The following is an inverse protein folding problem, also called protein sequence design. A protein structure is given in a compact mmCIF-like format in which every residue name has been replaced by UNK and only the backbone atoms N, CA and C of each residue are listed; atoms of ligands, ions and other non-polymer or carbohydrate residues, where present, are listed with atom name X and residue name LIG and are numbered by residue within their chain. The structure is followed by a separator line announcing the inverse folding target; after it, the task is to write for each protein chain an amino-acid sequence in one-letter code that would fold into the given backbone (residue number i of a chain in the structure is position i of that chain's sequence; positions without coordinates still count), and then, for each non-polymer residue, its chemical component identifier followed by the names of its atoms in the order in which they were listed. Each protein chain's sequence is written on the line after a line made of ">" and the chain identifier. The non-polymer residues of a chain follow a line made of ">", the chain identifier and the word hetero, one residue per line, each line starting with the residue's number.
data_IF_633281513059
#
_entry.id   IF_633281513059
#
_cell.length_a   1.000
_cell.length_b   1.000
_cell.length_c   1.000
_cell.angle_alpha   90.00
_cell.angle_beta   90.00
_cell.angle_gamma   90.00
#
_symmetry.space_group_name_H-M   'P 1'
#
loop_
_entity.id
_entity.type
_entity.pdbx_description
1 polymer ?
#
# COMPACT_ATOMS: atom_id res chain seq x y z
N UNK A 1 -6.19 -23.09 23.74
CA UNK A 1 -6.71 -21.61 23.82
C UNK A 1 -6.06 -20.16 23.34
N UNK A 2 -6.51 -19.55 22.27
CA UNK A 2 -6.20 -18.38 21.85
C UNK A 2 -5.70 -17.47 22.35
N UNK A 3 -4.31 -16.95 22.19
CA UNK A 3 -3.98 -16.11 23.23
C UNK A 3 -4.24 -14.69 22.47
N UNK A 4 -4.86 -13.82 22.65
CA UNK A 4 -5.17 -12.53 22.27
C UNK A 4 -3.99 -11.44 22.73
N UNK A 5 -3.03 -10.95 22.19
CA UNK A 5 -2.34 -9.98 22.20
C UNK A 5 -2.54 -8.69 22.56
N UNK A 6 -1.71 -7.93 23.70
CA UNK A 6 -2.23 -6.47 24.13
C UNK A 6 -1.02 -5.95 24.53
N UNK A 7 -1.10 -4.90 24.78
CA UNK A 7 0.37 -4.06 25.68
C UNK A 7 0.47 -4.87 26.76
N UNK A 8 -0.23 -5.59 27.66
CA UNK A 8 -0.04 -5.70 28.86
C UNK A 8 0.72 -7.25 28.70
N UNK A 9 0.36 -7.77 27.92
CA UNK A 9 0.55 -9.35 27.85
C UNK A 9 1.68 -9.47 26.97
N UNK A 10 1.96 -8.43 26.03
CA UNK A 10 3.00 -8.83 24.88
C UNK A 10 4.57 -9.06 25.10
N UNK A 11 5.20 -8.35 26.25
CA UNK A 11 6.54 -8.67 26.74
C UNK A 11 6.65 -10.07 27.61
N UNK A 12 4.99 -10.59 28.55
CA UNK A 12 5.14 -11.92 28.74
C UNK A 12 5.24 -12.99 27.75
N UNK A 13 4.20 -12.78 26.79
CA UNK A 13 4.21 -13.43 25.53
C UNK A 13 5.78 -13.77 25.02
N UNK A 14 6.57 -12.50 24.71
CA UNK A 14 8.03 -12.75 23.84
C UNK A 14 8.63 -13.55 24.84
N UNK A 15 8.93 -13.34 26.00
CA UNK A 15 9.69 -14.04 27.28
C UNK A 15 9.19 -15.52 26.82
N UNK A 16 8.11 -15.72 26.72
CA UNK A 16 7.65 -17.07 27.22
C UNK A 16 8.07 -18.20 25.66
N UNK A 17 7.68 -17.34 24.68
CA UNK A 17 8.14 -17.72 23.47
C UNK A 17 9.78 -17.91 22.95
N UNK A 18 10.72 -17.75 23.83
CA UNK A 18 11.75 -17.75 24.03
C UNK A 18 12.92 -16.62 22.86
N UNK A 19 11.75 -15.80 22.36
CA UNK A 19 12.60 -15.03 21.70
C UNK A 19 13.57 -13.58 22.63
N UNK A 20 12.89 -13.34 23.75
CA UNK A 20 13.38 -12.52 24.43
C UNK A 20 13.64 -13.47 26.07
N UNK A 21 15.09 -12.99 26.71
CA UNK A 21 15.70 -13.10 27.66
C UNK A 21 14.93 -12.29 28.76
N UNK A 22 14.33 -12.26 30.17
CA UNK A 22 13.59 -11.10 31.22
C UNK A 22 14.12 -9.82 31.12
N UNK A 23 15.49 -9.99 31.51
CA UNK A 23 16.64 -8.94 31.64
C UNK A 23 16.49 -7.97 30.07
N UNK A 24 16.08 -8.70 28.68
CA UNK A 24 16.47 -7.82 28.02
C UNK A 24 15.27 -6.57 27.61
N UNK A 25 14.19 -7.29 28.74
CA UNK A 25 12.41 -6.42 28.60
C UNK A 25 12.35 -5.17 29.28
N UNK A 26 13.08 -5.56 30.54
CA UNK A 26 12.58 -4.83 31.53
C UNK A 26 13.24 -3.50 31.51
N UNK A 27 13.88 -2.33 30.61
CA UNK A 27 14.13 -1.41 29.71
C UNK A 27 13.51 -1.07 28.62
N UNK A 28 12.48 -2.07 28.04
CA UNK A 28 12.00 -2.05 26.47
C UNK A 28 10.84 -0.77 26.58
N UNK A 29 10.79 0.32 25.74
CA UNK A 29 9.85 0.71 25.70
C UNK A 29 8.75 0.27 24.16
N UNK A 30 7.84 -0.23 24.82
CA UNK A 30 6.39 -0.60 24.13
C UNK A 30 5.38 0.64 23.57
N UNK A 31 5.78 0.71 22.03
CA UNK A 31 5.13 1.78 21.86
C UNK A 31 3.79 0.79 20.70
N UNK A 32 2.88 0.74 21.32
CA UNK A 32 1.23 0.73 20.51
C UNK A 32 1.29 1.05 19.70
N UNK A 33 1.85 0.93 18.00
CA UNK A 33 0.98 1.04 17.35
C UNK A 33 0.12 0.21 16.81
N UNK A 34 -1.53 0.79 17.31
CA UNK A 34 -2.48 0.34 17.13
C UNK A 34 -2.97 0.62 15.99
N UNK A 35 -2.24 0.32 14.65
CA UNK A 35 -3.35 0.42 13.54
C UNK A 35 -4.54 0.63 13.25
N UNK A 36 -5.08 1.18 13.58
CA UNK A 36 -6.34 1.06 13.31
C UNK A 36 -6.69 1.43 11.65
N UNK A 37 -6.06 0.40 10.86
CA UNK A 37 -6.49 0.31 9.70
C UNK A 37 -7.63 0.46 9.40
N UNK A 38 -8.18 0.92 8.05
CA UNK A 38 -9.40 0.49 7.20
C UNK A 38 -9.72 -0.58 7.71
N UNK A 39 -11.40 -1.21 7.56
CA UNK A 39 -11.86 -2.36 7.85
C UNK A 39 -11.24 -3.48 6.68
N UNK A 40 -9.73 -3.34 5.95
CA UNK A 40 -9.22 -4.55 5.30
C UNK A 40 -8.14 -4.73 6.32
N UNK A 41 -8.01 -4.08 7.45
CA UNK A 41 -6.86 -4.65 8.20
C UNK A 41 -7.35 -5.34 9.47
N UNK A 42 -7.47 -6.39 9.38
CA UNK A 42 -7.83 -7.61 10.11
C UNK A 42 -6.71 -7.90 11.35
N UNK A 43 -5.64 -7.16 11.56
CA UNK A 43 -4.17 -7.09 12.33
C UNK A 43 -3.74 -6.46 13.26
N UNK A 44 -3.92 -6.45 14.63
CA UNK A 44 -3.16 -5.73 15.66
C UNK A 44 -1.78 -6.07 15.10
N UNK A 45 -1.29 -4.86 15.27
CA UNK A 45 0.26 -4.46 15.10
C UNK A 45 0.80 -4.08 16.35
N UNK A 46 2.10 -4.59 16.76
CA UNK A 46 3.23 -4.26 18.13
C UNK A 46 4.35 -3.39 17.56
N UNK A 47 4.57 -2.89 17.93
CA UNK A 47 6.05 -2.17 17.50
C UNK A 47 6.77 -1.63 19.07
N UNK A 48 7.78 -2.44 18.92
CA UNK A 48 8.62 -2.50 20.41
C UNK A 48 10.22 -1.92 19.81
N UNK A 49 10.35 -0.55 20.16
CA UNK A 49 11.78 -0.67 20.27
C UNK A 49 12.38 -1.14 22.03
N UNK A 50 13.73 -1.64 20.94
CA UNK A 50 14.65 -2.54 21.94
C UNK A 50 15.95 -1.77 21.74
N UNK A 51 16.77 -2.00 23.23
CA UNK A 51 18.23 -1.53 23.20
C UNK A 51 19.34 -2.38 22.07
N UNK A 52 18.91 -3.33 21.34
CA UNK A 52 19.32 -4.78 20.08
C UNK A 52 19.86 -3.58 19.00
N UNK A 53 20.19 -3.52 17.95
CA UNK A 53 20.34 -2.80 16.78
C UNK A 53 19.01 -3.12 15.63
N UNK A 54 18.02 -3.49 16.61
CA UNK A 54 16.50 -3.48 15.99
C UNK A 54 15.43 -3.37 16.80
N UNK A 55 14.81 -3.00 15.79
CA UNK A 55 13.34 -3.07 16.52
C UNK A 55 12.49 -3.96 16.10
N UNK A 56 11.24 -4.89 17.58
CA UNK A 56 10.62 -5.95 16.51
C UNK A 56 9.59 -4.93 16.22
N UNK A 57 8.41 -5.84 15.15
CA UNK A 57 7.09 -5.50 14.98
C UNK A 57 6.21 -7.11 15.18
N UNK A 58 5.25 -7.03 15.81
CA UNK A 58 4.53 -7.77 15.74
C UNK A 58 3.03 -7.73 15.46
N UNK A 59 2.96 -8.81 14.62
CA UNK A 59 1.69 -8.71 13.78
C UNK A 59 0.85 -10.09 14.17
N UNK A 60 -0.52 -9.73 14.96
CA UNK A 60 -1.34 -10.92 15.54
C UNK A 60 -2.93 -10.51 14.58
N UNK A 61 -3.21 -11.93 13.77
CA UNK A 61 -4.95 -11.55 13.28
C UNK A 61 -5.83 -11.58 14.62
N UNK A 62 -6.90 -10.33 13.61
CA UNK A 62 -8.10 -10.13 14.46
C UNK A 62 -8.95 -11.35 14.46
N UNK A 63 -9.29 -12.13 15.26
CA UNK A 63 -10.55 -13.02 15.60
C UNK A 63 -11.79 -12.67 15.11
N UNK A 64 -12.46 -11.53 15.08
CA UNK A 64 -13.52 -10.79 14.65
C UNK A 64 -13.87 -10.71 13.12
N UNK A 65 -14.07 -11.33 12.50
CA UNK A 65 -15.34 -11.18 11.67
C UNK A 65 -16.17 -12.10 11.06
N UNK A 66 -17.55 -12.59 10.96
CA UNK A 66 -18.62 -13.53 10.41
C UNK A 66 -18.29 -13.84 9.39
N UNK A 67 -17.23 -13.88 8.68
CA UNK A 67 -17.21 -14.42 6.92
C UNK A 67 -15.61 -14.55 6.75
N UNK A 68 -15.38 -16.22 7.61
CA UNK A 68 -14.32 -17.08 7.82
C UNK A 68 -12.73 -16.58 7.99
N UNK A 69 -12.16 -17.67 8.45
CA UNK A 69 -10.74 -17.06 8.93
C UNK A 69 -10.64 -17.06 7.22
N UNK A 70 -9.81 -15.77 7.10
CA UNK A 70 -9.05 -15.18 5.89
C UNK A 70 -7.73 -15.29 6.69
N UNK A 71 -7.14 -16.19 6.67
CA UNK A 71 -5.21 -16.28 6.92
C UNK A 71 -4.30 -15.36 6.78
N UNK A 72 -4.95 -14.40 6.67
CA UNK A 72 -4.22 -13.14 5.80
C UNK A 72 -2.57 -12.90 6.66
N UNK A 73 -2.39 -13.26 7.98
CA UNK A 73 -0.80 -13.47 8.46
C UNK A 73 -0.48 -14.64 8.29
N UNK A 74 -0.69 -15.85 8.22
CA UNK A 74 -0.37 -16.93 7.72
C UNK A 74 0.00 -16.69 6.00
N UNK A 75 -0.93 -16.28 5.58
CA UNK A 75 -0.25 -16.42 3.91
C UNK A 75 1.13 -15.11 3.79
N UNK A 76 1.25 -14.56 4.39
CA UNK A 76 1.96 -13.49 5.02
C UNK A 76 3.19 -14.17 4.53
N UNK A 77 3.24 -14.83 6.02
CA UNK A 77 4.04 -15.96 6.03
C UNK A 77 4.71 -16.73 5.46
N UNK A 78 3.50 -17.36 4.65
CA UNK A 78 4.35 -18.01 3.61
C UNK A 78 4.36 -17.63 2.66
N UNK A 79 4.11 -16.71 1.62
CA UNK A 79 4.59 -16.05 0.76
C UNK A 79 6.29 -15.48 1.40
N UNK A 80 6.50 -14.94 2.28
CA UNK A 80 7.70 -14.38 2.40
C UNK A 80 9.22 -15.93 2.76
N UNK A 81 8.18 -16.86 2.90
CA UNK A 81 8.99 -18.56 2.96
C UNK A 81 9.59 -19.03 1.55
N UNK A 82 8.13 -18.60 1.05
CA UNK A 82 8.58 -18.60 -0.50
C UNK A 82 9.55 -17.99 -1.18
N UNK A 83 9.33 -17.06 -1.11
CA UNK A 83 9.98 -15.70 -1.92
C UNK A 83 11.62 -15.98 -1.32
N UNK A 84 11.81 -16.88 -0.09
CA UNK A 84 13.04 -16.92 0.37
C UNK A 84 13.77 -17.98 0.24
N UNK A 85 12.83 -19.04 -0.53
CA UNK A 85 13.65 -20.51 -1.20
C UNK A 85 13.40 -20.63 -2.81
N UNK A 86 12.67 -19.65 -3.39
CA UNK A 86 12.59 -19.77 -4.54
C UNK A 86 13.67 -18.95 -5.16
N UNK A 87 14.63 -19.76 -6.13
CA UNK A 87 15.68 -18.99 -6.54
C UNK A 87 15.14 -18.31 -8.18
N UNK A 88 15.78 -17.06 -7.86
CA UNK A 88 15.84 -15.98 -9.18
C UNK A 88 14.21 -14.92 -8.48
N UNK A 89 14.05 -15.14 -7.35
CA UNK A 89 13.30 -13.95 -6.20
C UNK A 89 13.85 -13.27 -5.30
N UNK A 90 15.09 -13.06 -5.38
CA UNK A 90 16.09 -12.67 -4.61
C UNK A 90 16.18 -11.19 -4.40
N UNK A 91 15.73 -10.79 -5.53
CA UNK A 91 15.59 -9.31 -4.93
C UNK A 91 14.44 -8.87 -4.56
N UNK A 92 12.83 -10.06 -4.80
CA UNK A 92 11.69 -9.14 -4.15
C UNK A 92 11.53 -9.81 -2.92
N UNK A 93 12.44 -10.77 -2.26
CA UNK A 93 12.67 -11.74 -0.99
C UNK A 93 13.37 -10.58 0.02
N UNK A 94 14.46 -10.05 -0.51
CA UNK A 94 14.85 -8.61 -0.06
C UNK A 94 14.35 -6.92 0.22
N UNK A 95 13.00 -7.52 -0.41
CA UNK A 95 12.24 -6.22 0.18
C UNK A 95 11.34 -6.23 1.56
N UNK A 96 11.36 -7.47 1.88
CA UNK A 96 10.48 -8.13 2.95
C UNK A 96 11.57 -7.58 4.24
N UNK A 97 10.46 -7.63 5.68
CA UNK A 97 11.44 -7.57 6.69
C UNK A 97 11.96 -8.78 6.75
N UNK A 98 13.02 -9.21 7.32
CA UNK A 98 13.26 -10.71 8.18
C UNK A 98 12.12 -11.09 9.50
N UNK A 99 11.73 -11.79 8.89
CA UNK A 99 11.10 -12.95 9.86
C UNK A 99 11.69 -13.58 10.75
N UNK A 100 11.57 -13.33 12.31
CA UNK A 100 11.75 -14.46 13.81
C UNK A 100 10.84 -15.09 13.75
N UNK A 101 10.13 -14.82 14.00
CA UNK A 101 8.90 -16.30 14.05
C UNK A 101 7.58 -15.79 13.64
N UNK A 102 7.06 -16.99 13.91
CA UNK A 102 5.89 -17.53 13.72
C UNK A 102 4.99 -18.52 14.11
N UNK A 103 4.47 -17.65 15.04
CA UNK A 103 3.29 -18.63 15.74
C UNK A 103 1.85 -19.02 15.26
N UNK A 104 1.77 -20.32 14.69
CA UNK A 104 0.44 -20.94 13.95
C UNK A 104 -0.62 -21.33 14.61
N UNK A 105 -0.48 -21.12 16.13
CA UNK A 105 -1.68 -21.70 17.13
C UNK A 105 -2.45 -19.98 17.31
N UNK A 106 -1.20 -19.07 17.40
CA UNK A 106 -2.18 -17.87 17.87
C UNK A 106 -1.89 -16.78 16.77
N UNK A 107 -1.33 -17.13 15.19
CA UNK A 107 -1.87 -16.49 14.28
C UNK A 107 -0.89 -15.18 14.32
N UNK A 108 -0.28 -15.45 15.16
CA UNK A 108 1.00 -13.99 15.67
C UNK A 108 2.34 -14.06 14.74
N UNK A 109 3.11 -13.44 13.95
CA UNK A 109 3.57 -13.07 13.00
C UNK A 109 4.77 -11.89 13.71
N UNK A 110 6.20 -12.53 13.47
CA UNK A 110 7.16 -11.79 14.53
C UNK A 110 7.98 -10.65 13.10
N UNK A 111 8.34 -9.92 13.23
CA UNK A 111 9.28 -9.60 12.19
C UNK A 111 10.82 -8.99 12.87
N UNK A 112 11.72 -8.65 12.48
CA UNK A 112 12.79 -8.00 12.71
C UNK A 112 13.05 -6.37 11.98
N UNK A 113 12.60 -5.37 12.53
CA UNK A 113 12.88 -4.17 11.98
C UNK A 113 14.22 -3.47 12.69
N UNK A 114 14.81 -3.11 10.84
CA UNK A 114 15.89 -2.12 11.34
C UNK A 114 15.71 -0.90 12.55
N UNK A 115 16.43 -0.74 13.33
CA UNK A 115 16.57 0.44 14.39
C UNK A 115 16.07 1.86 13.44
N UNK A 116 17.29 1.98 12.16
CA UNK A 116 17.76 3.35 11.66
C UNK A 116 16.47 3.31 10.12
N UNK A 117 15.39 2.80 10.47
CA UNK A 117 14.58 2.94 9.23
C UNK A 117 13.44 3.75 9.49
N UNK A 118 13.09 4.63 8.92
CA UNK A 118 11.89 5.40 8.91
C UNK A 118 10.34 5.20 7.76
N UNK A 119 8.94 4.98 8.04
CA UNK A 119 7.98 5.24 7.36
C UNK A 119 8.38 6.61 6.49
N UNK A 120 8.04 6.05 4.99
CA UNK A 120 8.17 6.79 3.62
C UNK A 120 7.24 8.31 3.86
N UNK A 121 5.78 7.87 4.60
CA UNK A 121 4.94 9.25 4.55
C UNK A 121 5.36 10.05 5.43
N UNK A 122 5.86 9.11 6.89
CA UNK A 122 6.15 10.00 8.05
C UNK A 122 7.10 11.35 7.79
N UNK A 123 8.44 10.32 6.77
CA UNK A 123 9.58 11.42 6.56
C UNK A 123 8.64 12.53 5.75
N UNK A 124 8.21 12.51 4.66
CA UNK A 124 7.51 13.52 3.66
C UNK A 124 6.83 14.61 4.59
N UNK A 125 6.00 14.03 5.21
CA UNK A 125 5.19 14.87 5.94
C UNK A 125 5.85 15.61 6.91
N UNK A 126 6.76 15.16 7.74
CA UNK A 126 7.91 15.89 8.61
C UNK A 126 8.56 16.84 7.68
N UNK A 127 8.87 16.40 6.76
CA UNK A 127 10.03 17.26 6.12
C UNK A 127 9.59 18.03 5.38
N UNK A 128 9.10 18.12 5.10
CA UNK A 128 7.96 18.64 3.72
C UNK A 128 8.43 18.58 1.95
N UNK A 129 9.89 17.56 1.86
CA UNK A 129 10.56 17.54 1.10
C UNK A 129 9.99 15.78 0.25
N UNK A 130 10.22 16.58 -1.08
CA UNK A 130 9.82 15.23 -2.23
C UNK A 130 10.77 14.85 -2.61
N UNK A 131 11.55 14.02 -2.33
CA UNK A 131 13.35 13.90 -2.76
C UNK A 131 13.20 13.11 -4.12
N UNK A 132 13.07 13.42 -5.74
CA UNK A 132 13.19 13.00 -6.60
C UNK A 132 13.92 11.41 -6.73
N UNK A 133 15.28 11.37 -6.12
CA UNK A 133 15.70 10.26 -6.45
C UNK A 133 15.43 9.10 -5.26
N UNK A 134 14.50 9.51 -4.04
CA UNK A 134 14.02 8.23 -3.41
C UNK A 134 12.78 7.87 -4.46
N UNK A 135 11.79 8.74 -4.96
CA UNK A 135 10.90 8.30 -5.40
C UNK A 135 11.14 8.05 -6.94
N UNK A 136 12.17 7.36 -7.77
CA UNK A 136 13.25 6.80 -8.58
C UNK A 136 13.08 5.86 -8.41
N UNK A 137 14.07 6.14 -6.83
CA UNK A 137 14.19 4.24 -6.28
C UNK A 137 13.23 3.52 -6.16
N UNK A 138 12.06 3.93 -5.68
CA UNK A 138 10.63 3.52 -5.21
C UNK A 138 10.38 2.55 -6.88
N UNK A 139 10.12 3.66 -7.75
CA UNK A 139 10.01 2.70 -9.19
C UNK A 139 10.47 1.89 -9.85
N UNK A 140 11.84 1.93 -9.29
CA UNK A 140 13.01 1.06 -9.98
C UNK A 140 12.87 -0.31 -8.70
N UNK A 141 12.26 0.13 -7.68
CA UNK A 141 12.44 -1.37 -6.73
C UNK A 141 11.06 -2.09 -6.65
N UNK A 142 9.89 -1.32 -7.02
CA UNK A 142 8.72 -1.94 -7.72
C UNK A 142 8.56 -2.68 -9.03
N UNK A 143 9.08 -2.08 -9.97
CA UNK A 143 9.41 -2.70 -11.40
C UNK A 143 10.28 -3.85 -11.24
N UNK A 144 11.87 -3.70 -10.46
CA UNK A 144 12.02 -5.00 -10.05
C UNK A 144 11.26 -6.36 -9.76
N UNK A 145 10.52 -6.02 -8.92
CA UNK A 145 9.76 -6.87 -8.24
C UNK A 145 8.97 -7.87 -9.10
N UNK A 146 8.16 -6.56 -10.18
CA UNK A 146 6.91 -7.10 -10.82
C UNK A 146 7.71 -7.75 -12.01
N UNK A 147 8.66 -7.40 -12.70
CA UNK A 147 9.62 -7.72 -13.40
C UNK A 147 9.90 -9.37 -13.00
N UNK A 148 10.53 -9.64 -12.00
CA UNK A 148 11.34 -10.73 -11.34
C UNK A 148 10.28 -11.55 -10.90
N UNK A 149 8.97 -11.58 -10.70
CA UNK A 149 7.70 -12.62 -10.16
C UNK A 149 6.99 -12.45 -11.62
N UNK A 150 7.04 -11.59 -12.23
CA UNK A 150 6.33 -12.00 -13.92
C UNK A 150 7.02 -13.22 -14.48
N UNK A 151 7.75 -13.33 -14.80
CA UNK A 151 9.02 -14.54 -15.61
C UNK A 151 8.67 -15.93 -14.85
N UNK A 152 8.32 -15.81 -13.31
CA UNK A 152 8.82 -16.87 -12.57
C UNK A 152 7.57 -17.57 -12.37
N UNK A 153 7.23 -18.87 -13.15
CA UNK A 153 5.90 -19.99 -12.93
C UNK A 153 5.60 -20.05 -11.84
N UNK A 154 6.83 -20.57 -10.73
CA UNK A 154 6.54 -21.27 -9.47
C UNK A 154 5.64 -20.19 -8.87
N UNK A 155 6.19 -18.64 -9.11
CA UNK A 155 5.70 -17.78 -7.92
C UNK A 155 3.93 -17.80 -8.98
N UNK A 156 4.02 -17.36 -10.25
CA UNK A 156 2.37 -17.92 -10.54
C UNK A 156 1.82 -19.10 -9.49
N UNK A 157 2.32 -20.05 -9.98
CA UNK A 157 1.46 -21.36 -9.41
C UNK A 157 0.96 -21.29 -7.75
N UNK A 158 2.29 -20.33 -7.30
CA UNK A 158 2.04 -20.43 -5.44
C UNK A 158 1.00 -19.46 -5.21
N UNK A 159 0.94 -18.15 -5.90
CA UNK A 159 -0.14 -17.26 -5.52
C UNK A 159 -1.48 -17.98 -5.80
N UNK A 160 -1.89 -18.65 -7.39
CA UNK A 160 -3.13 -19.33 -8.12
C UNK A 160 -3.50 -20.54 -7.17
N UNK A 161 -2.70 -21.12 -5.95
CA UNK A 161 -3.03 -22.06 -4.77
C UNK A 161 -4.44 -21.40 -4.50
N UNK A 162 -5.47 -22.79 -4.29
CA UNK A 162 -6.67 -22.30 -4.14
C UNK A 162 -7.19 -23.65 -2.66
N UNK A 163 -7.72 -23.33 -1.84
CA UNK A 163 -8.39 -23.84 -1.01
C UNK A 163 -10.30 -24.38 -1.34
N UNK A 164 -10.37 -25.51 -2.12
CA UNK A 164 -11.71 -25.28 -2.62
C UNK A 164 -12.02 -24.54 -3.89
N UNK A 165 -12.52 -24.01 -3.95
CA UNK A 165 -12.87 -22.66 -4.65
C UNK A 165 -12.45 -21.41 -4.40
N UNK A 166 -12.12 -21.63 -3.64
CA UNK A 166 -11.65 -19.47 -3.00
C UNK A 166 -10.07 -19.96 -3.56
N UNK A 167 -9.56 -18.44 -3.89
CA UNK A 167 -7.88 -18.48 -3.80
C UNK A 167 -7.40 -18.05 -2.35
N UNK A 168 -5.87 -18.63 -2.17
CA UNK A 168 -5.45 -18.20 -1.28
C UNK A 168 -4.91 -16.69 -1.32
N UNK A 169 -4.88 -16.19 -2.22
CA UNK A 169 -4.10 -14.72 -2.53
C UNK A 169 -5.37 -13.92 -3.29
N UNK A 170 -5.90 -13.37 -3.12
CA UNK A 170 -7.36 -12.58 -3.56
C UNK A 170 -7.27 -10.98 -3.57
N UNK A 171 -7.17 -10.73 -4.90
CA UNK A 171 -7.28 -9.03 -4.92
C UNK A 171 -8.09 -8.40 -3.61
N UNK A 172 -7.83 -7.41 -2.85
CA UNK A 172 -8.61 -7.26 -1.61
C UNK A 172 -10.20 -5.81 -2.80
N UNK A 173 -11.09 -6.71 -3.13
CA UNK A 173 -12.02 -5.68 -3.59
C UNK A 173 -13.03 -4.95 -2.45
N UNK A 174 -13.10 -4.02 -1.74
CA UNK A 174 -13.81 -3.25 -1.04
C UNK A 174 -15.62 -3.66 -1.05
N UNK A 175 -15.81 -3.69 -0.03
CA UNK A 175 -17.69 -3.82 -0.65
C UNK A 175 -18.22 -2.69 -1.13
N UNK A 176 -18.06 -1.42 -0.38
CA UNK A 176 -18.92 -0.65 -0.95
C UNK A 176 -18.80 -0.01 -2.47
N UNK A 177 -17.57 -0.69 -2.88
CA UNK A 177 -17.30 -0.42 -4.56
C UNK A 177 -18.50 -2.00 -5.08
N UNK A 178 -19.13 -2.70 -4.26
CA UNK A 178 -20.16 -3.96 -5.13
C UNK A 178 -21.05 -3.55 -5.03
N UNK A 179 -21.67 -4.38 -6.34
CA UNK A 179 -22.92 -3.88 -6.98
C UNK A 179 -24.13 -3.80 -5.80
N UNK A 180 -24.98 -2.59 -6.31
CA UNK A 180 -26.08 -2.64 -5.38
C UNK A 180 -26.45 -2.99 -3.70
N UNK A 181 -26.47 -1.78 -3.20
CA UNK A 181 -26.69 -2.00 -1.40
C UNK A 181 -27.85 -2.70 -1.22
N UNK A 182 -27.53 -3.66 -0.87
CA UNK A 182 -28.25 -4.73 -0.16
C UNK A 182 -28.72 -4.29 1.31
N UNK A 183 -30.24 -4.98 1.62
CA UNK A 183 -30.71 -4.44 3.09
C UNK A 183 -29.11 -5.21 4.49
N UNK A 184 -28.40 -6.37 4.23
CA UNK A 184 -27.45 -6.52 5.13
C UNK A 184 -25.96 -5.56 4.74
N UNK A 185 -25.78 -4.94 3.51
CA UNK A 185 -24.75 -4.06 3.59
C UNK A 185 -25.07 -2.69 4.27
N UNK A 186 -26.44 -2.48 4.32
CA UNK A 186 -27.04 -1.44 5.30
C UNK A 186 -26.60 -1.52 6.82
N UNK A 187 -27.11 -2.86 7.37
CA UNK A 187 -26.70 -3.39 8.93
C UNK A 187 -25.44 -2.90 9.38
N UNK A 188 -24.22 -2.80 8.35
CA UNK A 188 -22.65 -3.07 8.39
C UNK A 188 -22.10 -1.45 8.12
N UNK A 189 -22.43 -0.98 7.60
CA UNK A 189 -22.02 0.10 7.24
C UNK A 189 -22.15 1.48 8.03
N UNK A 190 -21.21 1.99 8.37
CA UNK A 190 -21.56 3.65 9.13
C UNK A 190 -22.62 4.61 8.26
N UNK A 191 -23.55 5.18 8.79
CA UNK A 191 -24.27 6.13 8.59
C UNK A 191 -23.84 6.75 7.50
N UNK A 192 -22.64 7.76 7.87
CA UNK A 192 -21.37 7.73 7.11
C UNK A 192 -21.32 7.45 5.72
N UNK A 193 -21.29 6.41 5.15
CA UNK A 193 -20.37 5.71 4.50
C UNK A 193 -21.96 5.97 3.09
N UNK A 194 -23.43 5.88 3.73
CA UNK A 194 -24.54 6.42 2.87
C UNK A 194 -24.01 7.49 1.76
N UNK A 195 -23.77 8.93 1.78
CA UNK A 195 -23.62 9.79 1.45
C UNK A 195 -22.38 9.75 -0.02
N UNK A 196 -21.44 8.75 0.63
CA UNK A 196 -20.80 8.18 -0.84
C UNK A 196 -21.29 7.18 -1.27
N UNK A 197 -21.57 6.33 -0.88
CA UNK A 197 -22.42 5.13 -1.83
C UNK A 197 -22.76 5.52 -2.47
N UNK A 198 -24.29 6.83 -2.34
CA UNK A 198 -25.12 6.98 -3.03
C UNK A 198 -24.21 8.33 -4.07
N UNK A 199 -23.43 9.07 -3.95
CA UNK A 199 -22.73 10.07 -5.31
C UNK A 199 -22.14 8.61 -6.16
N UNK A 200 -21.45 7.83 -5.64
CA UNK A 200 -20.70 6.56 -6.34
C UNK A 200 -21.40 6.03 -7.12
N UNK A 201 -22.67 5.31 -6.35
CA UNK A 201 -23.50 4.98 -7.33
C UNK A 201 -24.41 5.03 -8.35
N UNK A 202 -24.71 6.51 -8.02
CA UNK A 202 -25.33 7.81 -9.29
C UNK A 202 -24.29 7.80 -10.82
N UNK A 203 -23.02 7.75 -10.14
CA UNK A 203 -22.15 8.08 -11.70
C UNK A 203 -22.29 6.50 -12.44
N UNK A 204 -23.01 5.99 -13.36
CA UNK A 204 -23.16 5.15 -14.14
C UNK A 204 -21.44 5.24 -14.68
N UNK A 205 -20.40 5.68 -15.46
CA UNK A 205 -19.27 5.83 -16.23
C UNK A 205 -18.72 5.59 -15.20
N UNK A 206 -18.40 5.95 -13.49
CA UNK A 206 -17.35 6.19 -12.59
C UNK A 206 -17.83 4.39 -12.79
N UNK A 207 -18.92 3.97 -11.92
CA UNK A 207 -18.78 2.46 -11.96
C UNK A 207 -18.62 1.24 -12.80
N UNK A 208 -19.25 1.54 -14.41
CA UNK A 208 -18.28 1.05 -15.75
C UNK A 208 -17.06 0.73 -15.62
N UNK A 209 -16.16 1.99 -15.31
CA UNK A 209 -14.72 1.70 -15.59
C UNK A 209 -14.21 0.92 -14.32
N UNK A 210 -14.85 1.29 -12.79
CA UNK A 210 -14.42 0.56 -11.91
C UNK A 210 -14.72 -1.02 -12.11
N UNK A 211 -15.93 -1.41 -12.31
CA UNK A 211 -16.35 -2.84 -12.78
C UNK A 211 -14.90 -3.44 -13.54
N UNK A 212 -14.94 -2.54 -14.96
CA UNK A 212 -13.95 -3.27 -15.96
C UNK A 212 -12.46 -3.22 -15.35
N UNK A 213 -12.31 -2.31 -15.10
CA UNK A 213 -10.80 -2.54 -13.99
C UNK A 213 -10.96 -3.87 -13.19
N UNK A 214 -11.63 -4.25 -12.21
CA UNK A 214 -11.72 -5.14 -11.57
C UNK A 214 -12.03 -6.49 -12.47
N UNK A 215 -12.77 -6.70 -13.74
CA UNK A 215 -12.89 -7.92 -13.93
C UNK A 215 -11.48 -7.90 -15.19
N UNK A 216 -11.17 -7.10 -15.72
CA UNK A 216 -10.17 -7.14 -17.24
C UNK A 216 -8.49 -6.79 -16.04
N UNK A 217 -8.55 -7.02 -14.88
CA UNK A 217 -7.48 -7.20 -13.84
C UNK A 217 -6.49 -8.33 -14.85
N UNK A 218 -5.06 -7.60 -15.16
CA UNK A 218 -4.36 -8.52 -16.37
C UNK A 218 -3.48 -9.03 -14.89
N UNK A 219 -3.68 -10.41 -14.73
CA UNK A 219 -2.94 -10.98 -14.61
C UNK A 219 -1.36 -11.64 -14.34
N UNK A 220 -0.33 -10.01 -14.01
CA UNK A 220 0.99 -10.31 -14.85
C UNK A 220 2.00 -10.77 -13.96
N UNK A 221 2.15 -10.60 -12.53
CA UNK A 221 3.21 -10.75 -11.29
C UNK A 221 2.26 -10.68 -10.14
N UNK A 222 3.52 -10.96 -9.15
CA UNK A 222 3.17 -10.98 -8.12
C UNK A 222 2.99 -9.33 -7.76
N UNK A 223 1.47 -8.74 -6.81
CA UNK A 223 0.96 -7.63 -6.71
C UNK A 223 1.43 -7.36 -4.72
N UNK A 224 1.43 -6.05 -3.94
CA UNK A 224 1.05 -6.25 -3.09
C UNK A 224 -0.48 -5.64 -2.86
N UNK A 225 -0.94 -5.20 -3.58
CA UNK A 225 -2.47 -4.29 -3.36
C UNK A 225 -2.50 -3.69 -2.29
N UNK A 226 -1.24 -3.39 -1.21
CA UNK A 226 -1.55 -2.62 -0.51
C UNK A 226 -0.21 -1.72 -0.49
N UNK A 227 0.06 -1.14 -2.06
CA UNK A 227 1.62 -0.65 -2.03
C UNK A 227 1.03 0.57 -1.56
N UNK A 228 1.75 1.45 -1.55
CA UNK A 228 0.92 2.71 -0.22
C UNK A 228 2.39 3.29 0.25
N UNK A 229 2.77 4.58 0.31
CA UNK A 229 4.00 5.41 1.65
C UNK A 229 3.99 4.92 2.60
N UNK A 230 2.76 4.94 3.70
CA UNK A 230 2.74 4.15 4.78
C UNK A 230 3.41 2.85 4.99
N UNK A 231 3.20 1.93 3.58
CA UNK A 231 3.91 0.19 3.87
C UNK A 231 5.25 0.64 3.44
N UNK A 232 5.96 2.09 3.00
CA UNK A 232 7.26 1.58 2.87
C UNK A 232 8.37 2.69 4.09
N UNK A 233 9.01 1.58 4.38
CA UNK A 233 10.22 1.60 5.28
C UNK A 233 11.71 2.33 4.48
N UNK A 234 12.52 3.33 4.81
CA UNK A 234 13.21 3.53 4.53
C UNK A 234 14.67 3.97 5.25
N UNK A 235 15.79 3.77 4.68
CA UNK A 235 17.07 3.40 5.78
C UNK A 235 17.19 5.22 6.32
N UNK A 236 17.38 5.57 7.88
CA UNK A 236 17.83 7.22 8.06
C UNK A 236 19.10 8.11 6.82
N UNK A 237 19.76 7.10 6.67
CA UNK A 237 21.18 7.91 5.81
C UNK A 237 20.91 7.29 4.72
N UNK A 238 19.70 7.18 3.94
CA UNK A 238 19.43 6.96 2.60
C UNK A 238 20.29 7.64 1.54
N UNK A 239 20.53 9.13 2.20
CA UNK A 239 21.11 9.78 1.08
C UNK A 239 22.57 9.49 0.93
N UNK A 240 23.14 9.12 2.12
CA UNK A 240 24.62 8.87 2.02
C UNK A 240 24.99 7.43 1.50
N UNK A 241 23.83 6.33 1.63
CA UNK A 241 23.96 5.33 1.27
C UNK A 241 23.76 5.18 -0.43
N UNK A 242 23.13 6.25 -0.81
CA UNK A 242 22.70 6.78 -2.47
C UNK A 242 23.97 7.51 -2.92
N UNK A 243 24.98 7.66 -2.06
CA UNK A 243 26.04 9.00 -2.51
C UNK A 243 27.19 7.77 -2.80
N UNK A 244 27.40 6.78 -2.38
CA UNK A 244 27.73 5.50 -1.43
C UNK A 244 28.01 4.42 -2.66
N UNK A 245 26.70 3.78 -2.49
CA UNK A 245 26.27 2.73 -3.76
C UNK A 245 26.81 3.24 -5.39
N UNK A 246 27.74 2.16 -5.80
CA UNK A 246 28.27 2.04 -7.16
C UNK A 246 27.15 1.44 -7.76
N UNK A 247 25.95 0.79 -7.55
CA UNK A 247 25.08 0.44 -8.41
C UNK A 247 23.80 0.49 -7.21
N UNK A 248 22.74 1.02 -7.89
CA UNK A 248 21.01 0.69 -7.01
C UNK A 248 21.07 -0.32 -6.73
N UNK A 249 21.93 -1.31 -6.74
CA UNK A 249 21.18 -2.92 -6.17
C UNK A 249 21.40 -2.89 -4.99
N UNK A 250 21.46 -2.26 -3.42
CA UNK A 250 21.14 -2.34 -2.69
C UNK A 250 19.76 -2.27 -2.07
N UNK A 251 19.36 -2.96 -1.67
CA UNK A 251 17.77 -3.23 -1.46
C UNK A 251 17.61 -2.37 0.13
N UNK A 252 17.41 -0.84 -0.50
CA UNK A 252 17.33 0.43 0.52
C UNK A 252 15.76 0.13 1.24
N UNK A 253 14.59 0.11 -0.16
CA UNK A 253 13.21 -0.09 0.28
C UNK A 253 12.98 -1.64 0.82
N UNK A 254 12.20 -1.31 2.15
CA UNK A 254 11.58 -2.50 3.16
C UNK A 254 10.18 -2.35 2.28
N UNK A 255 9.21 -2.92 2.62
CA UNK A 255 8.05 -3.34 2.38
C UNK A 255 7.49 -4.09 3.19
N UNK A 256 6.16 -3.59 3.99
CA UNK A 256 5.52 -4.25 4.64
C UNK A 256 4.17 -4.46 4.43
N UNK A 257 3.48 -5.36 5.33
CA UNK A 257 1.79 -5.71 5.01
C UNK A 257 1.57 -6.24 3.26
N UNK A 258 2.23 -7.41 3.90
CA UNK A 258 2.42 -8.44 2.61
C UNK A 258 1.33 -9.40 2.44
N UNK A 259 -0.03 -8.64 3.04
CA UNK A 259 -0.99 -9.64 3.44
C UNK A 259 -2.50 -9.25 2.58
N UNK A 260 -2.39 -8.99 1.72
CA UNK A 260 -3.36 -8.31 0.43
C UNK A 260 -2.78 -9.14 -0.99
N UNK A 261 -1.58 -9.45 -1.02
CA UNK A 261 -0.76 -9.65 -2.16
C UNK A 261 -1.47 -10.77 -2.92
N UNK A 262 -1.09 -10.67 -4.19
CA UNK A 262 -1.84 -11.37 -4.97
C UNK A 262 -1.35 -11.63 -6.56
N UNK A 263 -1.40 -12.61 -6.86
CA UNK A 263 -0.92 -12.69 -8.89
C UNK A 263 -2.24 -11.61 -9.23
N UNK A 264 -1.57 -10.19 -9.84
CA UNK A 264 -2.32 -9.52 -10.52
C UNK A 264 -1.73 -8.59 -11.31
N UNK A 265 -2.52 -6.81 -11.51
CA UNK A 265 -1.63 -6.14 -12.07
C UNK A 265 -0.81 -5.33 -12.04
N UNK A 266 0.62 -5.02 -12.48
CA UNK A 266 1.38 -4.66 -11.46
C UNK A 266 0.96 -2.60 -11.77
N UNK A 267 -0.02 -2.53 -12.67
CA UNK A 267 -0.65 -1.00 -12.77
C UNK A 267 -1.13 -0.43 -11.34
N UNK A 268 -1.99 -1.47 -10.54
CA UNK A 268 -2.09 -1.10 -9.43
C UNK A 268 -1.60 -1.03 -8.30
N UNK A 269 -0.34 -1.65 -7.83
CA UNK A 269 0.56 -1.26 -6.90
C UNK A 269 1.15 0.56 -7.47
N UNK A 270 1.40 0.75 -8.73
CA UNK A 270 2.15 1.42 -9.28
C UNK A 270 1.31 3.08 -8.91
N UNK A 271 -0.29 2.67 -9.31
CA UNK A 271 -1.61 3.62 -9.27
C UNK A 271 -1.62 4.27 -7.58
N UNK A 272 -1.50 2.90 -7.03
CA UNK A 272 -2.16 3.17 -5.45
C UNK A 272 -0.64 3.78 -4.63
N UNK A 273 0.50 3.85 -4.72
CA UNK A 273 1.97 4.71 -4.68
C UNK A 273 1.55 6.14 -5.16
N UNK A 274 1.23 6.16 -6.37
CA UNK A 274 0.84 7.53 -6.96
C UNK A 274 -0.50 8.74 -6.33
N UNK A 275 -1.29 7.64 -5.83
CA UNK A 275 -2.80 8.18 -5.11
C UNK A 275 -1.90 9.19 -3.88
N UNK A 276 -1.43 7.87 -3.60
CA UNK A 276 -0.98 8.40 -2.02
C UNK A 276 0.06 9.82 -2.29
N UNK A 277 0.74 9.74 -3.30
CA UNK A 277 1.64 11.13 -3.85
C UNK A 277 0.72 12.54 -3.60
N UNK A 278 -0.85 12.45 -4.37
CA UNK A 278 -1.36 13.42 -4.77
C UNK A 278 -2.38 13.76 -3.31
N UNK A 279 -2.89 11.97 -2.25
CA UNK A 279 -3.14 12.65 -1.03
C UNK A 279 -2.35 13.29 -0.13
N UNK A 280 -1.01 13.17 -0.51
CA UNK A 280 -0.43 14.22 0.62
C UNK A 280 -1.23 15.93 -0.09
N UNK A 281 -0.74 16.57 -1.36
CA UNK A 281 -1.15 17.74 -1.86
C UNK A 281 -2.70 17.89 -1.69
N UNK A 282 -3.70 16.90 -1.61
CA UNK A 282 -4.79 16.99 -1.20
C UNK A 282 -5.64 17.07 0.25
N UNK A 283 -4.38 16.45 0.94
CA UNK A 283 -4.80 16.49 2.15
C UNK A 283 -4.66 18.06 2.87
N UNK A 284 -3.47 18.89 2.40
CA UNK A 284 -3.09 20.23 2.26
C UNK A 284 -3.35 21.48 2.12
N UNK A 285 -5.10 20.78 1.23
CA UNK A 285 -5.77 21.96 0.64
C UNK A 285 -6.65 22.53 1.76
N UNK A 286 -6.85 23.63 1.99
CA UNK A 286 -7.76 24.21 2.75
C UNK A 286 -9.10 24.43 2.33
N UNK A 287 -10.24 23.51 2.28
CA UNK A 287 -11.43 23.60 1.10
C UNK A 287 -12.72 24.37 2.19
N UNK A 288 -13.12 25.16 2.25
CA UNK A 288 -13.81 26.13 2.72
C UNK A 288 -15.43 26.88 1.97
N UNK A 289 -16.70 26.44 2.32
CA UNK A 289 -17.42 26.93 0.97
C UNK A 289 -17.01 28.58 0.73
N UNK A 290 -16.71 29.48 1.62
CA UNK A 290 -16.47 30.82 0.85
C UNK A 290 -15.64 30.73 0.62
N UNK A 291 -14.64 30.01 0.14
CA UNK A 291 -13.57 30.63 -0.72
C UNK A 291 -13.28 29.98 -2.12
N UNK A 292 -12.83 30.38 -2.98
CA UNK A 292 -12.79 29.99 -4.62
C UNK A 292 -12.18 29.12 -4.39
N UNK A 293 -12.03 27.72 -4.80
CA UNK A 293 -11.17 26.69 -5.45
C UNK A 293 -9.40 27.11 -5.87
N UNK A 294 -9.32 28.13 -6.59
CA UNK A 294 -8.05 28.67 -7.44
C UNK A 294 -7.45 28.88 -5.46
N UNK A 295 -8.10 29.66 -4.95
CA UNK A 295 -7.52 30.05 -3.56
C UNK A 295 -6.89 29.16 -2.79
N UNK A 296 -7.85 28.42 -3.02
CA UNK A 296 -7.77 26.88 -1.74
C UNK A 296 -6.22 26.19 -2.00
N UNK A 297 -6.10 25.93 -3.67
CA UNK A 297 -4.65 25.78 -4.25
C UNK A 297 -3.35 26.64 -3.68
N UNK A 298 -3.40 27.26 -4.24
CA UNK A 298 -2.75 28.22 -3.53
C UNK A 298 -2.24 28.46 -1.50
N UNK A 299 -3.62 28.14 -1.25
CA UNK A 299 -3.20 27.85 0.20
C UNK A 299 -2.95 26.48 0.82
N UNK A 300 -2.48 25.63 -0.46
CA UNK A 300 -1.85 24.75 0.02
C UNK A 300 -0.66 24.00 0.58
N UNK A 301 -0.40 23.17 1.51
CA UNK A 301 1.04 23.30 2.63
C UNK A 301 1.57 22.81 1.64
N UNK A 302 1.41 22.02 1.24
CA UNK A 302 1.92 20.68 0.04
C UNK A 302 1.47 21.30 -1.56
N UNK A 303 1.90 21.96 -2.30
CA UNK A 303 1.19 22.39 -3.22
C UNK A 303 1.81 21.46 -4.61
N UNK A 304 0.84 20.89 -5.46
CA UNK A 304 1.00 19.90 -6.68
C UNK A 304 2.26 19.84 -7.40
N UNK A 305 2.83 21.15 -7.19
CA UNK A 305 3.94 21.31 -7.82
C UNK A 305 5.39 21.08 -6.98
N UNK A 306 4.85 20.81 -6.10
CA UNK A 306 6.35 20.13 -5.32
C UNK A 306 6.11 18.02 -4.99
N UNK A 307 4.75 17.98 -5.35
CA UNK A 307 5.00 16.15 -5.65
C UNK A 307 4.89 15.95 -6.88
N UNK A 308 4.42 16.38 -8.06
CA UNK A 308 4.93 15.96 -9.58
C UNK A 308 6.32 15.40 -9.90
N UNK A 309 7.32 16.02 -9.61
CA UNK A 309 8.40 16.06 -9.98
C UNK A 309 9.17 14.90 -9.08
N UNK A 310 8.55 14.18 -7.75
CA UNK A 310 8.93 13.10 -7.68
C UNK A 310 7.96 12.11 -8.26
N UNK A 311 6.42 11.94 -8.57
CA UNK A 311 5.88 10.98 -9.50
C UNK A 311 6.28 11.05 -10.74
N UNK A 312 6.99 12.17 -11.35
CA UNK A 312 7.72 11.78 -12.85
C UNK A 312 8.67 11.25 -12.58
N UNK A 313 9.66 11.24 -11.66
CA UNK A 313 11.13 10.18 -11.31
C UNK A 313 10.51 8.51 -10.68
N UNK A 314 9.25 8.50 -10.21
CA UNK A 314 9.01 7.30 -9.97
C UNK A 314 8.35 6.38 -10.90
N UNK A 315 7.64 7.24 -11.81
CA UNK A 315 7.41 6.71 -13.27
C UNK A 315 8.42 6.15 -14.27
N UNK A 316 9.25 7.08 -14.09
CA UNK A 316 10.36 7.31 -15.24
C UNK A 316 11.60 5.83 -14.02
N UNK A 317 11.55 5.54 -13.11
CA UNK A 317 12.33 4.58 -12.51
C UNK A 317 12.33 3.46 -12.55
N UNK A 318 10.49 3.35 -12.93
CA UNK A 318 9.74 2.00 -12.99
C UNK A 318 9.78 1.60 -14.45
N UNK A 319 9.44 2.43 -15.31
CA UNK A 319 9.58 2.29 -16.97
C UNK A 319 11.17 2.03 -17.52
N UNK A 320 12.11 2.58 -16.68
CA UNK A 320 13.51 2.11 -16.88
C UNK A 320 13.81 0.72 -16.81
N UNK A 321 13.82 0.68 -15.82
CA UNK A 321 13.19 -0.69 -14.97
C UNK A 321 13.19 -1.55 -15.79
N UNK A 322 11.56 -1.70 -16.21
CA UNK A 322 10.70 -2.77 -16.63
C UNK A 322 10.47 -1.97 -18.08
N UNK A 323 11.53 -1.96 -19.04
CA UNK A 323 10.57 -0.97 -20.35
C UNK A 323 9.81 -2.22 -20.93
N UNK A 324 10.18 -3.36 -21.16
CA UNK A 324 9.19 -4.51 -21.95
C UNK A 324 7.41 -4.46 -20.97
N UNK A 325 7.33 -3.81 -20.24
CA UNK A 325 6.05 -3.28 -20.02
C UNK A 325 5.18 -2.74 -20.74
N UNK A 326 5.72 -2.13 -21.23
CA UNK A 326 5.40 -0.85 -22.52
C UNK A 326 4.86 -1.43 -23.57
N UNK A 327 5.58 -2.46 -24.08
CA UNK A 327 5.35 -3.08 -25.10
C UNK A 327 4.58 -4.52 -24.95
N UNK A 328 4.75 -5.19 -24.11
CA UNK A 328 3.32 -6.06 -23.79
C UNK A 328 2.03 -5.46 -23.05
N UNK A 329 1.79 -4.31 -22.13
CA UNK A 329 0.82 -3.72 -21.91
C UNK A 329 0.35 -2.46 -22.73
N UNK A 330 0.51 -2.01 -23.89
CA UNK A 330 0.37 -0.67 -24.73
C UNK A 330 -0.53 0.58 -23.70
N UNK A 331 -1.78 -0.04 -23.07
CA UNK A 331 -2.36 0.87 -22.12
C UNK A 331 -2.09 1.06 -20.66
N UNK A 332 -0.39 0.56 -20.22
CA UNK A 332 -0.26 0.40 -19.28
C UNK A 332 -0.53 1.89 -18.42
N UNK A 333 0.32 2.74 -18.65
CA UNK A 333 0.05 4.59 -18.19
C UNK A 333 -1.41 4.88 -18.03
N UNK A 334 -1.94 4.61 -19.28
CA UNK A 334 -3.84 4.55 -18.70
C UNK A 334 -4.27 3.89 -17.89
N UNK A 335 -3.78 2.61 -17.60
CA UNK A 335 -3.93 1.82 -16.53
C UNK A 335 -3.78 2.23 -15.40
N UNK A 336 -2.52 2.61 -14.88
CA UNK A 336 -1.97 3.19 -13.90
C UNK A 336 -2.81 4.74 -13.66
N UNK A 337 -3.13 5.75 -13.81
CA UNK A 337 -3.90 6.48 -13.85
C UNK A 337 -5.64 5.84 -13.56
N UNK A 338 -6.22 5.26 -14.22
CA UNK A 338 -6.99 4.87 -13.82
C UNK A 338 -7.38 4.26 -12.08
N UNK A 339 -6.15 3.28 -11.77
CA UNK A 339 -5.92 3.08 -10.87
C UNK A 339 -5.18 3.94 -9.36
N UNK A 340 -4.88 4.80 -10.06
CA UNK A 340 -4.71 5.81 -9.14
C UNK A 340 -6.00 6.88 -8.62
N UNK A 341 -7.31 6.56 -9.59
CA UNK A 341 -8.03 7.50 -9.31
C UNK A 341 -8.89 6.03 -8.37
N UNK A 342 -9.18 5.03 -8.79
CA UNK A 342 -9.51 4.04 -7.70
C UNK A 342 -8.59 3.85 -6.53
N UNK A 343 -7.24 3.80 -6.44
CA UNK A 343 -6.78 4.17 -4.75
C UNK A 343 -7.28 5.55 -4.11
N UNK A 344 -7.33 6.60 -4.93
CA UNK A 344 -8.21 7.77 -4.18
C UNK A 344 -9.15 7.06 -3.16
N UNK A 345 -10.04 6.89 -4.44
CA UNK A 345 -11.63 6.18 -4.00
C UNK A 345 -11.53 5.59 -2.31
N UNK A 346 -10.13 4.52 -2.34
CA UNK A 346 -9.76 3.71 -1.37
C UNK A 346 -9.48 4.69 -0.23
N UNK A 347 -8.70 5.66 -0.46
CA UNK A 347 -8.67 6.75 0.90
C UNK A 347 -9.83 7.30 1.46
N UNK A 348 -11.13 7.84 0.42
CA UNK A 348 -12.27 8.17 1.38
C UNK A 348 -13.21 6.66 1.72
N UNK A 349 -13.01 5.80 1.98
CA UNK A 349 -13.49 4.05 1.99
C UNK A 349 -12.44 4.11 3.59
N UNK A 350 -11.34 4.70 3.29
CA UNK A 350 -10.17 4.79 5.05
C UNK A 350 -10.93 5.76 5.32
N UNK A 351 -11.14 7.37 5.21
CA UNK A 351 -12.03 7.91 5.92
C UNK A 351 -13.13 8.05 6.41
N UNK A 352 -13.85 7.40 5.87
CA UNK A 352 -15.79 6.73 6.36
C UNK A 352 -14.92 5.76 7.59
N UNK A 353 -14.44 4.74 7.50
CA UNK A 353 -14.33 3.92 8.58
C UNK A 353 -13.40 4.31 9.41
N UNK A 354 -12.65 5.50 9.53
CA UNK A 354 -12.61 6.09 10.42
C UNK A 354 -13.48 6.80 11.53
N UNK A 355 -14.79 6.53 11.06
CA UNK A 355 -15.90 7.47 11.33
C UNK A 355 -16.05 9.34 11.03
N UNK A 356 -15.46 9.54 10.51
CA UNK A 356 -15.01 10.55 10.09
C UNK A 356 -15.67 11.64 9.13
N UNK A 357 -16.87 10.98 8.46
CA UNK A 357 -18.21 11.26 7.19
C UNK A 357 -17.24 11.88 6.06
N UNK A 358 -18.09 11.96 5.03
CA UNK A 358 -17.44 12.52 4.15
C UNK A 358 -18.02 13.69 3.64
N UNK A 359 -17.12 14.64 4.05
CA UNK A 359 -16.92 16.16 3.81
C UNK A 359 -16.50 16.79 2.54
N UNK A 360 -16.08 17.80 2.25
CA UNK A 360 -15.86 18.87 1.15
C UNK A 360 -14.97 18.22 0.76
N UNK A 361 -13.66 17.55 1.27
CA UNK A 361 -12.55 17.22 0.71
C UNK A 361 -13.06 16.00 -0.12
N UNK A 362 -13.60 14.89 0.88
CA UNK A 362 -13.98 13.48 0.12
C UNK A 362 -14.85 14.13 -1.21
N UNK A 363 -15.23 14.95 -1.33
CA UNK A 363 -15.72 15.29 -2.44
C UNK A 363 -15.25 15.47 -3.09
N UNK A 364 -14.14 16.64 -3.40
CA UNK A 364 -13.46 16.66 -3.99
C UNK A 364 -12.28 15.86 -4.51
N UNK A 365 -12.20 15.01 -3.72
CA UNK A 365 -11.23 13.44 -4.10
C UNK A 365 -11.48 12.75 -4.59
N UNK A 366 -12.81 12.81 -4.84
CA UNK A 366 -14.17 11.93 -5.68
C UNK A 366 -14.47 12.51 -6.93
N UNK A 367 -14.31 13.99 -7.44
CA UNK A 367 -14.37 14.26 -8.73
C UNK A 367 -13.00 14.20 -9.19
N UNK A 368 -12.08 14.12 -8.47
CA UNK A 368 -10.96 13.63 -9.15
C UNK A 368 -10.64 12.39 -9.38
N UNK A 369 -10.96 11.63 -8.63
CA UNK A 369 -11.05 10.11 -9.09
C UNK A 369 -11.70 9.75 -10.53
N UNK A 370 -13.29 10.66 -10.20
CA UNK A 370 -13.53 10.32 -11.62
C UNK A 370 -12.95 10.61 -12.51
N UNK A 371 -12.66 11.70 -13.05
CA UNK A 371 -10.88 12.36 -14.09
C UNK A 371 -10.57 11.25 -14.55
N UNK A 372 -9.55 11.06 -12.96
CA UNK A 372 -8.80 10.17 -13.83
C UNK A 372 -9.33 8.58 -13.99
N UNK A 373 -10.21 8.06 -13.76
CA UNK A 373 -11.07 6.79 -14.16
C UNK A 373 -11.64 7.14 -15.38
N UNK A 374 -12.12 7.84 -15.52
CA UNK A 374 -13.22 8.01 -16.98
C UNK A 374 -12.58 8.54 -18.05
N UNK A 375 -11.48 10.08 -17.95
CA UNK A 375 -10.46 10.10 -18.26
C UNK A 375 -9.22 10.28 -18.59
N UNK A 376 -8.54 9.25 -18.31
CA UNK A 376 -6.70 9.09 -17.43
C UNK A 376 -6.06 9.76 -18.53
N UNK A 377 -5.86 9.75 -20.30
CA UNK A 377 -5.42 10.70 -20.93
C UNK A 377 -5.00 12.18 -20.42
N UNK A 378 -6.11 12.56 -20.70
CA UNK A 378 -6.61 14.10 -20.35
C UNK A 378 -5.97 14.27 -18.08
N UNK A 379 -6.27 13.47 -17.69
CA UNK A 379 -6.08 13.66 -16.66
C UNK A 379 -4.43 13.42 -16.27
N UNK A 380 -3.86 12.62 -16.77
CA UNK A 380 -2.20 12.44 -17.31
C UNK A 380 -1.33 13.73 -17.46
N UNK A 381 -1.72 14.02 -18.67
CA UNK A 381 -1.35 15.73 -19.15
C UNK A 381 -1.79 16.51 -18.50
N UNK A 382 -2.71 16.65 -17.29
CA UNK A 382 -3.66 18.15 -16.37
C UNK A 382 -2.83 17.91 -15.15
N UNK A 383 -2.21 16.61 -14.61
CA UNK A 383 -1.40 16.52 -13.55
C UNK A 383 0.34 15.97 -13.57
N UNK A 384 0.39 15.77 -14.72
CA UNK A 384 2.06 15.64 -15.37
C UNK A 384 2.70 16.19 -16.46
N UNK A 385 1.97 17.67 -16.51
CA UNK A 385 2.18 18.11 -17.91
C UNK A 385 3.99 17.91 -18.29
N UNK A 386 4.55 17.70 -17.74
CA UNK A 386 5.69 16.74 -18.40
C UNK A 386 6.14 15.54 -18.47
N UNK A 387 4.96 15.04 -18.53
CA UNK A 387 5.01 13.78 -18.94
C UNK A 387 5.08 13.34 -20.52
N UNK A 388 5.91 12.32 -20.84
CA UNK A 388 5.68 12.09 -22.50
C UNK A 388 6.13 10.32 -22.14
N UNK A 389 5.53 9.82 -23.21
CA UNK A 389 6.60 8.29 -23.68
C UNK A 389 8.03 8.53 -23.85
N UNK A 390 8.06 9.21 -24.90
CA UNK A 390 9.93 9.65 -24.78
C UNK A 390 10.29 9.79 -23.68
N UNK A 391 9.75 11.06 -22.57
CA UNK A 391 10.47 11.09 -21.59
C UNK A 391 10.29 10.00 -20.48
N UNK A 392 10.15 9.13 -20.66
CA UNK A 392 9.82 7.69 -19.95
C UNK A 392 11.06 6.88 -19.87
N UNK A 393 11.89 6.90 -21.28
CA UNK A 393 13.23 5.87 -21.69
C UNK A 393 13.90 6.62 -22.11
N UNK A 394 14.34 8.02 -22.18
CA UNK A 394 15.27 8.78 -21.93
C UNK A 394 15.40 9.09 -20.55
#
# INVERSE_FOLDING_TARGET
>A
MIIKLSSNNVKNYLINSGIYQQHNLESVNIDILEVIGSEIECSRIFFIRTLSDFNIVIKQEHYNYIDGIKNKVLNEWQLQKFLQFTPGLDYTASLCLEILQFDTNNSILIYKCPKYYFNLRDYYLKNKAFETKLAELLGISLASLHKETMVNKECHTFLNKSVGETLCYEFPYPFYLREKITPETFFISPSESMKFMKLYQRDESMNKVVKKLISDHNNYCLTNNSYCLDNILIPREWEDMLLHSKQFDNNLIKIINWDNCSWGDPAFDLGTVIADYFSLWINSIFLHPALALNKSFQLAVIPLEAIQPSVLALLRGYISKFPEIIQSYPCFLERVIQFTGLGLIYKIITIINSFKGLNNQGIFILNLSHKMLCDPENSLKSLLPNLTINSLVD
#
